data_IF_901388184970
#
_entry.id   IF_901388184970
#
_cell.length_a   1.000
_cell.length_b   1.000
_cell.length_c   1.000
_cell.angle_alpha   90.00
_cell.angle_beta   90.00
_cell.angle_gamma   90.00
#
_symmetry.space_group_name_H-M   'P 1'
#
loop_
_entity.id
_entity.type
_entity.pdbx_description
1 polymer ?
#
# COMPACT_ATOMS: atom_id res chain seq x y z
N UNK A 1 -10.73 -65.90 20.21
CA UNK A 1 -11.38 -64.56 20.08
C UNK A 1 -10.29 -63.70 20.32
N UNK A 2 -9.89 -62.88 19.53
CA UNK A 2 -9.05 -61.79 19.71
C UNK A 2 -9.64 -60.60 19.92
N UNK A 3 -9.16 -60.06 20.99
CA UNK A 3 -9.83 -58.69 21.09
C UNK A 3 -8.84 -57.28 20.60
N UNK A 4 -9.03 -56.84 19.40
CA UNK A 4 -8.33 -55.79 19.09
C UNK A 4 -8.62 -54.40 19.62
N UNK A 5 -7.66 -54.00 20.45
CA UNK A 5 -7.61 -52.65 21.37
C UNK A 5 -6.97 -51.53 19.81
N UNK A 6 -8.14 -51.01 19.68
CA UNK A 6 -7.58 -49.55 18.80
C UNK A 6 -7.70 -48.24 19.73
N UNK A 7 -6.11 -48.16 19.30
CA UNK A 7 -6.02 -46.74 20.77
C UNK A 7 -6.22 -45.63 19.37
N UNK A 8 -6.95 -45.36 20.03
CA UNK A 8 -7.17 -43.77 19.12
C UNK A 8 -6.18 -42.78 19.77
N UNK A 9 -5.32 -42.57 18.90
CA UNK A 9 -4.63 -40.98 19.17
C UNK A 9 -5.57 -40.09 19.55
N UNK A 10 -6.04 -39.23 19.77
CA UNK A 10 -6.28 -37.64 19.84
C UNK A 10 -5.24 -37.21 19.81
N UNK A 11 -5.18 -36.68 18.54
CA UNK A 11 -4.66 -35.10 17.91
C UNK A 11 -4.86 -34.12 18.94
N UNK A 12 -4.63 -33.44 20.03
CA UNK A 12 -5.05 -32.65 20.62
C UNK A 12 -3.87 -31.50 19.47
N UNK A 13 -5.19 -30.69 18.27
CA UNK A 13 -4.74 -29.74 17.51
C UNK A 13 -4.57 -28.80 18.43
N UNK A 14 -3.37 -28.02 19.18
CA UNK A 14 -3.95 -26.76 19.85
C UNK A 14 -3.91 -25.60 18.74
N UNK A 15 -5.01 -25.38 18.58
CA UNK A 15 -5.67 -24.20 18.44
C UNK A 15 -4.16 -22.83 18.68
N UNK A 16 -2.88 -22.73 18.17
CA UNK A 16 -3.12 -20.94 17.91
C UNK A 16 -4.09 -20.29 18.15
N UNK A 17 -4.77 -19.67 19.10
CA UNK A 17 -5.41 -18.08 19.42
C UNK A 17 -4.47 -17.45 18.52
N UNK A 18 -4.70 -16.61 17.41
CA UNK A 18 -3.46 -16.22 16.97
C UNK A 18 -4.27 -14.68 17.52
N UNK A 19 -3.13 -13.86 17.96
CA UNK A 19 -3.68 -13.08 18.56
C UNK A 19 -3.48 -11.35 17.85
N UNK A 20 -4.76 -11.96 16.58
CA UNK A 20 -5.36 -10.56 16.00
C UNK A 20 -5.96 -9.74 16.49
N UNK A 21 -6.44 -9.70 17.23
CA UNK A 21 -6.99 -8.67 17.88
C UNK A 21 -7.41 -7.04 17.90
N UNK A 22 -7.43 -6.38 17.03
CA UNK A 22 -7.50 -5.01 16.66
C UNK A 22 -6.56 -5.07 15.07
N UNK A 23 -5.85 -6.31 14.42
CA UNK A 23 -5.23 -5.85 13.41
C UNK A 23 -5.83 -5.56 12.14
N UNK A 24 -5.29 -4.95 11.12
CA UNK A 24 -6.48 -4.45 10.02
C UNK A 24 -5.94 -5.85 9.17
N UNK A 25 -7.23 -6.06 8.37
CA UNK A 25 -7.36 -7.11 7.17
C UNK A 25 -6.17 -6.89 6.28
N UNK A 26 -5.51 -7.80 5.55
CA UNK A 26 -4.27 -7.39 4.60
C UNK A 26 -5.59 -7.04 3.64
N UNK A 27 -4.67 -5.95 2.62
CA UNK A 27 -5.57 -5.97 1.22
C UNK A 27 -4.07 -5.74 -0.09
N UNK A 28 -4.59 -5.76 -1.32
CA UNK A 28 -3.45 -5.76 -2.30
C UNK A 28 -3.92 -4.39 -2.87
N UNK A 29 -2.57 -4.43 -3.67
CA UNK A 29 -2.55 -2.93 -4.77
C UNK A 29 -1.96 -3.84 -6.00
N UNK A 30 -2.18 -2.48 -7.20
CA UNK A 30 -1.73 -2.37 -8.21
C UNK A 30 -0.93 -1.18 -8.71
N UNK A 31 0.45 -1.07 -9.14
CA UNK A 31 0.86 0.09 -9.22
C UNK A 31 1.39 0.36 -10.68
N UNK A 32 1.12 1.37 -11.43
CA UNK A 32 1.14 1.12 -12.84
C UNK A 32 2.24 2.16 -12.98
N UNK A 33 3.10 2.83 -13.28
CA UNK A 33 4.43 3.50 -13.12
C UNK A 33 3.97 4.22 -14.81
N UNK A 34 3.73 5.13 -14.74
CA UNK A 34 3.33 6.03 -16.47
C UNK A 34 4.31 7.48 -16.60
N UNK A 35 4.16 7.25 -17.70
CA UNK A 35 4.59 8.39 -18.28
C UNK A 35 3.78 8.80 -19.97
N UNK A 36 3.91 10.38 -20.25
CA UNK A 36 2.55 10.82 -20.84
C UNK A 36 3.61 11.05 -22.56
N UNK A 37 3.03 10.68 -23.43
CA UNK A 37 3.02 10.96 -24.53
C UNK A 37 3.36 12.80 -24.85
N UNK A 38 4.31 12.97 -25.82
CA UNK A 38 4.09 13.87 -26.77
C UNK A 38 3.31 14.88 -26.43
N UNK A 39 3.25 15.73 -26.02
CA UNK A 39 2.21 17.12 -25.69
C UNK A 39 0.57 16.35 -25.03
N UNK A 40 0.90 15.24 -23.86
CA UNK A 40 -0.10 15.12 -23.05
C UNK A 40 0.22 15.36 -21.85
N UNK A 41 -1.11 15.33 -21.46
CA UNK A 41 -0.33 15.91 -19.46
C UNK A 41 -1.34 15.07 -18.10
N UNK A 42 -1.81 15.77 -17.32
CA UNK A 42 -1.92 15.27 -16.09
C UNK A 42 -3.71 15.71 -16.37
N UNK A 43 -4.20 17.03 -17.08
CA UNK A 43 -5.68 17.08 -17.58
C UNK A 43 -5.94 16.23 -18.61
N UNK A 44 -5.10 15.49 -19.36
CA UNK A 44 -5.48 14.41 -20.23
C UNK A 44 -6.42 13.53 -19.38
N UNK A 45 -5.25 12.60 -18.69
CA UNK A 45 -5.40 11.90 -17.68
C UNK A 45 -6.58 11.86 -16.65
N UNK A 46 -6.91 13.18 -16.03
CA UNK A 46 -7.86 13.10 -15.44
C UNK A 46 -9.02 13.46 -16.13
N UNK A 47 -9.11 13.83 -17.56
CA UNK A 47 -10.41 13.50 -18.08
C UNK A 47 -10.64 12.19 -18.63
N UNK A 48 -9.61 11.13 -18.61
CA UNK A 48 -9.90 9.92 -18.96
C UNK A 48 -10.70 9.02 -17.53
N UNK A 49 -9.65 9.19 -16.35
CA UNK A 49 -9.86 8.90 -15.35
C UNK A 49 -11.80 9.12 -14.77
N UNK A 50 -12.14 10.47 -15.46
CA UNK A 50 -13.59 10.48 -15.10
C UNK A 50 -14.33 9.11 -15.88
N UNK A 51 -13.81 9.07 -17.16
CA UNK A 51 -14.96 8.33 -18.19
C UNK A 51 -14.57 6.49 -17.53
N UNK A 52 -13.15 6.65 -17.31
CA UNK A 52 -12.71 4.94 -16.40
C UNK A 52 -14.00 4.89 -15.58
N UNK A 53 -13.98 5.86 -14.16
CA UNK A 53 -14.87 6.25 -13.07
C UNK A 53 -16.12 5.43 -13.49
N UNK A 54 -16.50 6.61 -14.42
CA UNK A 54 -18.39 5.85 -14.71
C UNK A 54 -18.16 4.24 -15.39
N UNK A 55 -17.91 3.97 -16.27
CA UNK A 55 -17.68 2.61 -16.57
C UNK A 55 -17.48 2.21 -15.37
N UNK A 56 -16.30 1.59 -14.81
CA UNK A 56 -16.03 1.13 -13.24
C UNK A 56 -17.52 1.00 -12.74
N UNK A 57 -18.15 2.08 -12.38
CA UNK A 57 -19.19 2.39 -11.47
C UNK A 57 -20.61 1.22 -12.13
N UNK A 58 -20.26 0.91 -13.35
CA UNK A 58 -21.63 0.37 -14.01
C UNK A 58 -21.42 -1.11 -13.95
N UNK A 59 -19.82 -1.83 -13.18
CA UNK A 59 -19.66 -3.10 -12.87
C UNK A 59 -19.53 -2.94 -11.35
N UNK A 60 -20.36 -4.45 -11.00
CA UNK A 60 -19.78 -4.99 -9.53
C UNK A 60 -18.63 -5.63 -9.92
N UNK A 61 -17.63 -5.53 -10.66
CA UNK A 61 -16.08 -5.98 -10.86
C UNK A 61 -15.73 -5.05 -10.10
N UNK A 62 -15.82 -3.60 -10.26
CA UNK A 62 -14.99 -2.32 -9.04
C UNK A 62 -15.53 -2.04 -8.08
N UNK A 63 -17.09 -2.46 -7.42
CA UNK A 63 -17.50 -2.13 -6.57
C UNK A 63 -16.67 -1.56 -5.14
N UNK A 64 -15.60 -2.55 -4.93
CA UNK A 64 -15.10 -2.37 -3.92
C UNK A 64 -13.50 -2.15 -4.26
N UNK A 65 -12.95 -1.71 -5.39
CA UNK A 65 -12.06 -1.22 -6.05
C UNK A 65 -12.05 0.48 -5.86
N UNK A 66 -10.96 0.94 -5.57
CA UNK A 66 -10.12 2.18 -4.91
C UNK A 66 -9.14 2.77 -5.76
N UNK A 67 -8.76 4.15 -6.37
CA UNK A 67 -7.79 4.00 -7.24
C UNK A 67 -7.93 5.66 -6.82
N UNK A 68 -6.48 5.99 -6.79
CA UNK A 68 -5.70 7.14 -6.99
C UNK A 68 -4.81 7.26 -7.95
N UNK A 69 -4.47 8.87 -8.15
CA UNK A 69 -3.15 9.16 -9.05
C UNK A 69 -1.95 9.84 -7.92
N UNK A 70 -0.63 9.41 -7.93
CA UNK A 70 0.03 9.55 -7.12
C UNK A 70 1.53 10.79 -7.69
N UNK A 71 1.36 11.80 -7.57
CA UNK A 71 1.71 13.21 -8.50
C UNK A 71 3.35 12.81 -7.81
N UNK A 72 4.41 12.78 -8.23
CA UNK A 72 5.69 13.13 -7.76
C UNK A 72 6.10 14.88 -7.38
N UNK A 73 5.93 15.03 -5.89
CA UNK A 73 6.06 16.16 -4.91
C UNK A 73 7.72 16.27 -4.49
N UNK A 74 8.39 15.50 -3.68
CA UNK A 74 10.25 15.48 -3.39
C UNK A 74 10.51 14.11 -3.93
N UNK A 75 11.27 14.43 -4.86
CA UNK A 75 12.23 13.59 -6.22
C UNK A 75 13.35 14.34 -6.65
N UNK A 76 14.22 13.34 -7.11
CA UNK A 76 15.22 13.62 -7.69
C UNK A 76 15.02 13.82 -9.38
N UNK A 77 15.42 14.78 -9.98
CA UNK A 77 15.51 15.49 -11.53
C UNK A 77 15.47 13.74 -12.14
N UNK A 78 15.38 12.88 -12.09
CA UNK A 78 15.36 11.63 -12.46
C UNK A 78 14.54 11.34 -12.91
N UNK A 79 13.20 11.12 -12.32
CA UNK A 79 12.12 10.21 -11.80
C UNK A 79 12.04 10.01 -13.56
N UNK A 80 11.91 8.50 -13.55
CA UNK A 80 11.58 7.62 -15.14
C UNK A 80 10.00 8.03 -15.75
N UNK A 81 9.01 8.41 -14.71
CA UNK A 81 7.88 8.73 -14.73
C UNK A 81 7.12 10.06 -14.05
N UNK A 82 5.98 10.35 -15.23
CA UNK A 82 4.86 11.66 -14.62
C UNK A 82 4.01 11.69 -13.57
N UNK A 83 3.52 10.05 -13.18
CA UNK A 83 2.34 9.76 -12.15
C UNK A 83 3.07 8.24 -12.07
N UNK A 84 2.20 7.56 -11.12
CA UNK A 84 1.90 6.66 -10.94
C UNK A 84 -0.08 6.47 -10.52
N UNK A 85 -0.69 5.33 -11.62
CA UNK A 85 -1.51 5.33 -10.63
C UNK A 85 -2.03 3.79 -9.95
N UNK A 86 -2.51 4.25 -8.69
CA UNK A 86 -2.49 3.21 -7.79
C UNK A 86 -3.98 2.60 -7.83
N UNK A 87 -4.11 0.72 -8.10
CA UNK A 87 -5.39 0.79 -7.64
C UNK A 87 -5.64 -0.54 -6.27
N UNK A 88 -6.54 -0.37 -5.52
CA UNK A 88 -6.60 -0.89 -4.31
C UNK A 88 -7.87 -2.07 -4.32
N UNK A 89 -7.50 -3.23 -4.01
CA UNK A 89 -8.84 -3.60 -3.65
C UNK A 89 -8.76 -4.69 -2.37
N UNK A 90 -9.71 -5.01 -1.77
CA UNK A 90 -9.43 -5.94 -0.28
C UNK A 90 -9.09 -7.22 -0.43
N UNK A 91 -9.06 -7.62 -1.53
CA UNK A 91 -8.59 -8.75 -1.44
C UNK A 91 -8.31 -9.04 -3.23
N UNK A 92 -7.27 -10.95 -3.13
CA UNK A 92 -6.78 -10.86 -4.39
C UNK A 92 -8.10 -11.44 -5.77
N UNK A 93 -9.27 -12.04 -5.21
CA UNK A 93 -10.30 -12.57 -5.90
C UNK A 93 -10.84 -11.38 -6.35
N UNK A 94 -11.37 -9.96 -5.84
CA UNK A 94 -11.65 -8.87 -6.13
C UNK A 94 -10.59 -8.35 -7.20
N UNK A 95 -9.35 -8.31 -7.39
CA UNK A 95 -8.60 -7.67 -7.86
C UNK A 95 -8.89 -8.33 -8.96
N UNK A 96 -7.96 -9.54 -9.15
CA UNK A 96 -8.38 -10.89 -10.15
C UNK A 96 -9.61 -10.26 -11.03
N UNK A 97 -11.12 -10.60 -10.60
CA UNK A 97 -12.26 -10.37 -11.00
C UNK A 97 -12.10 -8.92 -12.11
N UNK A 98 -11.84 -7.72 -11.17
CA UNK A 98 -11.64 -6.56 -11.63
C UNK A 98 -10.64 -6.68 -12.67
N UNK A 99 -9.53 -6.96 -12.86
CA UNK A 99 -8.61 -7.35 -14.34
C UNK A 99 -9.52 -7.78 -15.49
N UNK A 100 -9.82 -9.64 -14.69
CA UNK A 100 -10.64 -9.59 -15.72
C UNK A 100 -11.75 -9.16 -16.82
N UNK A 101 -12.30 -8.53 -15.63
CA UNK A 101 -13.60 -7.91 -16.42
C UNK A 101 -12.97 -6.37 -17.32
N UNK A 102 -11.67 -6.30 -17.06
CA UNK A 102 -11.37 -5.08 -17.60
C UNK A 102 -10.31 -4.99 -18.69
N UNK A 103 -9.57 -6.71 -18.91
CA UNK A 103 -9.39 -6.92 -19.70
C UNK A 103 -10.42 -7.18 -20.82
N UNK A 104 -11.43 -7.52 -20.70
CA UNK A 104 -12.93 -8.52 -21.68
C UNK A 104 -13.88 -7.34 -21.85
N UNK A 105 -13.73 -6.37 -21.47
CA UNK A 105 -14.45 -5.21 -21.53
C UNK A 105 -14.09 -3.72 -21.87
N UNK A 106 -13.11 -3.51 -21.01
CA UNK A 106 -11.83 -2.33 -21.36
C UNK A 106 -11.44 -1.52 -22.81
N UNK A 107 -11.73 -2.38 -23.36
CA UNK A 107 -10.73 -2.41 -24.61
C UNK A 107 -10.87 -0.97 -25.61
N UNK A 108 -12.37 -0.59 -25.18
CA UNK A 108 -12.32 1.41 -25.61
C UNK A 108 -11.60 1.90 -24.99
N UNK A 109 -11.57 2.18 -23.80
CA UNK A 109 -10.93 2.83 -22.85
C UNK A 109 -9.51 2.95 -22.75
N UNK A 110 -9.01 1.35 -23.04
CA UNK A 110 -7.26 1.15 -23.25
C UNK A 110 -7.13 1.85 -24.59
N UNK A 111 -8.16 1.60 -25.44
CA UNK A 111 -7.38 2.51 -26.60
C UNK A 111 -7.24 3.79 -26.57
N UNK A 112 -8.06 4.65 -25.81
CA UNK A 112 -8.24 5.94 -25.89
C UNK A 112 -6.83 6.56 -24.80
N UNK A 113 -7.09 5.81 -24.08
CA UNK A 113 -5.78 5.38 -22.80
C UNK A 113 -4.31 5.58 -23.45
N UNK A 114 -3.97 4.86 -24.27
CA UNK A 114 -2.59 4.52 -25.46
C UNK A 114 -2.52 5.35 -26.34
N UNK A 115 -3.49 6.80 -26.31
CA UNK A 115 -3.04 7.73 -26.70
C UNK A 115 -2.72 9.14 -26.10
N UNK A 116 -2.48 8.40 -24.80
CA UNK A 116 -2.06 9.40 -23.48
C UNK A 116 -0.86 9.49 -22.94
N UNK A 117 -0.76 8.24 -22.52
CA UNK A 117 0.58 7.24 -22.70
C UNK A 117 1.24 6.62 -23.45
N UNK A 118 2.68 6.74 -22.69
CA UNK A 118 3.56 5.63 -23.45
C UNK A 118 3.26 4.48 -23.50
N UNK A 119 3.98 3.26 -24.29
CA UNK A 119 3.85 2.14 -23.93
C UNK A 119 4.84 1.61 -23.02
N UNK A 120 4.88 0.47 -22.53
CA UNK A 120 5.91 -0.15 -21.66
C UNK A 120 5.73 0.19 -20.23
N UNK A 121 4.79 0.61 -19.92
CA UNK A 121 4.46 1.17 -18.52
C UNK A 121 5.19 -0.13 -17.47
N UNK A 122 5.89 -0.12 -16.39
CA UNK A 122 5.46 -0.90 -15.25
C UNK A 122 4.75 -0.78 -14.80
N UNK A 123 4.11 -2.52 -14.25
CA UNK A 123 2.80 -2.55 -13.30
C UNK A 123 3.25 -3.46 -12.60
N UNK A 124 3.08 -3.51 -10.99
CA UNK A 124 3.63 -4.08 -10.03
C UNK A 124 2.43 -4.04 -8.72
N UNK A 125 1.83 -5.19 -9.02
CA UNK A 125 0.93 -6.67 -8.06
C UNK A 125 1.92 -6.58 -6.65
N UNK A 126 1.17 -5.71 -5.44
CA UNK A 126 1.76 -5.90 -3.77
C UNK A 126 0.48 -6.29 -3.33
N UNK A 127 1.12 -7.13 -1.86
CA UNK A 127 0.23 -7.12 -0.59
C UNK A 127 0.51 -6.47 -0.05
N UNK A 128 -0.16 -5.71 0.71
CA UNK A 128 -0.28 -4.50 1.57
C UNK A 128 -0.91 -4.62 3.57
N UNK A 129 -0.22 -4.77 4.53
CA UNK A 129 -0.68 -4.10 6.07
C UNK A 129 -0.92 -3.44 6.29
N UNK A 130 -2.13 -3.18 6.36
CA UNK A 130 -2.57 -1.48 7.05
C UNK A 130 -2.02 -1.45 8.57
N UNK A 131 -1.24 -0.60 8.99
CA UNK A 131 -0.51 -0.73 10.41
C UNK A 131 -1.50 0.77 11.20
N UNK A 132 -2.13 1.58 10.81
CA UNK A 132 -2.72 2.97 11.03
C UNK A 132 -3.34 3.30 9.96
N UNK A 133 -4.54 4.21 9.74
CA UNK A 133 -5.46 4.58 8.84
C UNK A 133 -5.36 6.00 9.19
N UNK A 134 -5.41 7.01 7.82
CA UNK A 134 -5.57 8.00 7.54
C UNK A 134 -6.92 8.63 8.19
N UNK A 135 -7.08 9.31 8.82
CA UNK A 135 -8.46 10.18 9.30
C UNK A 135 -9.02 10.32 8.47
N UNK A 136 -10.78 9.61 8.34
CA UNK A 136 -11.72 9.46 7.34
C UNK A 136 -11.04 8.81 6.10
N UNK A 137 -10.43 8.16 6.06
CA UNK A 137 -9.51 7.42 5.00
C UNK A 137 -9.12 8.37 3.68
N UNK A 138 -9.13 9.60 4.10
CA UNK A 138 -9.05 10.72 2.90
C UNK A 138 -7.03 11.35 3.29
N UNK A 139 -6.63 10.40 2.37
CA UNK A 139 -4.89 10.44 1.52
C UNK A 139 -4.82 11.52 0.87
N UNK A 140 -4.39 12.98 1.08
CA UNK A 140 -4.03 13.62 -0.15
C UNK A 140 -2.28 13.79 -0.20
N UNK A 141 -1.51 13.31 0.69
CA UNK A 141 0.57 13.22 0.63
C UNK A 141 0.51 11.40 0.47
N UNK A 142 1.45 11.25 0.50
CA UNK A 142 2.13 10.42 0.62
C UNK A 142 3.96 10.16 0.72
N UNK A 143 4.35 9.20 1.26
CA UNK A 143 5.50 9.03 1.54
C UNK A 143 5.67 7.74 1.42
N UNK A 144 6.80 7.00 0.43
CA UNK A 144 7.30 6.11 0.38
C UNK A 144 8.86 5.83 0.77
N UNK A 145 9.28 4.59 1.11
CA UNK A 145 10.88 4.33 1.63
C UNK A 145 11.18 3.05 1.28
N UNK A 146 12.03 2.46 1.08
CA UNK A 146 12.43 1.26 0.62
C UNK A 146 13.01 0.60 1.97
N UNK A 147 12.87 -0.80 2.21
CA UNK A 147 12.78 -1.46 3.66
C UNK A 147 13.81 -2.64 3.62
N UNK A 148 14.47 -2.82 4.77
CA UNK A 148 15.29 -4.05 4.62
C UNK A 148 14.90 -4.60 6.47
N UNK A 149 14.75 -5.84 6.54
CA UNK A 149 13.94 -6.45 7.84
C UNK A 149 15.87 -6.26 8.62
N UNK A 150 15.89 -6.16 9.75
CA UNK A 150 16.83 -6.67 10.98
C UNK A 150 17.36 -8.39 10.67
N UNK A 151 18.64 -8.57 11.05
CA UNK A 151 18.90 -10.06 10.91
C UNK A 151 18.40 -10.64 12.12
N UNK A 152 17.74 -11.65 11.39
CA UNK A 152 17.01 -12.98 12.02
C UNK A 152 15.76 -12.33 12.61
N UNK A 153 15.14 -10.95 11.86
CA UNK A 153 14.13 -10.09 11.86
C UNK A 153 12.65 -11.24 10.76
N UNK A 154 11.47 -11.01 11.32
CA UNK A 154 10.50 -11.32 10.75
C UNK A 154 9.48 -10.36 10.19
N UNK A 155 9.17 -10.43 8.87
CA UNK A 155 8.10 -9.21 8.99
C UNK A 155 6.96 -8.65 9.70
N UNK A 156 6.40 -10.15 10.13
CA UNK A 156 5.84 -10.30 11.28
C UNK A 156 5.91 -9.63 12.80
N UNK A 157 7.38 -9.62 12.80
CA UNK A 157 7.86 -8.41 14.02
C UNK A 157 7.74 -7.37 13.49
N UNK A 158 8.23 -6.65 12.86
CA UNK A 158 8.36 -5.59 12.49
C UNK A 158 7.07 -5.15 12.49
N UNK A 159 6.04 -6.03 11.78
CA UNK A 159 4.12 -5.33 11.80
C UNK A 159 4.10 -5.18 13.26
N UNK A 160 4.42 -5.85 13.93
CA UNK A 160 3.63 -6.05 15.99
C UNK A 160 4.46 -4.44 15.69
N UNK A 161 5.30 -4.62 16.28
CA UNK A 161 6.16 -3.62 16.69
C UNK A 161 5.63 -1.87 16.04
N UNK A 162 5.86 -1.65 14.55
CA UNK A 162 4.95 -0.84 13.84
C UNK A 162 3.58 -0.54 14.35
N UNK A 163 2.96 -1.59 14.41
CA UNK A 163 1.32 -1.45 14.94
C UNK A 163 1.23 -0.65 16.57
N UNK A 164 2.30 -1.14 16.76
CA UNK A 164 2.54 -0.63 18.78
C UNK A 164 2.66 0.70 18.65
N UNK A 165 3.83 1.04 17.67
CA UNK A 165 4.18 2.48 17.74
C UNK A 165 3.19 3.21 17.13
N UNK A 166 2.42 3.16 16.16
CA UNK A 166 1.82 3.87 15.60
C UNK A 166 0.27 3.92 16.29
N UNK A 167 0.14 2.87 17.37
CA UNK A 167 -1.22 3.34 18.34
C UNK A 167 -0.49 4.22 19.25
N UNK A 168 0.39 4.10 20.03
CA UNK A 168 1.25 4.83 20.62
C UNK A 168 0.90 6.48 20.09
N UNK A 169 1.87 6.52 18.97
CA UNK A 169 1.59 7.92 18.40
C UNK A 169 0.71 8.54 18.21
N UNK A 170 -0.52 7.90 18.10
CA UNK A 170 -1.82 8.18 17.89
C UNK A 170 -2.60 9.04 19.13
N UNK A 171 -1.96 8.40 20.38
CA UNK A 171 -2.35 9.04 21.89
C UNK A 171 -1.63 10.43 21.67
N UNK A 172 -0.28 10.67 20.91
CA UNK A 172 0.25 11.88 21.22
C UNK A 172 -0.20 12.69 19.66
N UNK A 173 -1.15 12.53 19.53
CA UNK A 173 -2.35 13.58 18.23
C UNK A 173 -1.37 13.12 16.66
N UNK A 174 -0.56 11.79 16.62
CA UNK A 174 -0.44 11.40 15.17
C UNK A 174 -1.26 11.31 14.27
N UNK A 175 -1.40 11.91 13.03
CA UNK A 175 -3.01 11.36 12.41
C UNK A 175 -2.49 10.48 10.52
N UNK A 176 -0.67 9.82 10.70
CA UNK A 176 -0.48 9.29 9.67
C UNK A 176 -1.38 8.03 9.55
N UNK A 177 -2.01 8.26 8.29
CA UNK A 177 -1.63 6.34 7.77
C UNK A 177 -0.57 5.96 7.46
N UNK A 178 -0.37 4.43 7.44
CA UNK A 178 1.01 3.95 7.47
C UNK A 178 0.20 2.47 6.88
N UNK A 179 1.02 1.93 5.86
CA UNK A 179 1.44 0.42 5.37
C UNK A 179 2.62 0.01 5.11
N UNK A 180 2.91 -1.47 5.61
CA UNK A 180 3.82 -2.28 4.90
C UNK A 180 3.48 -2.92 3.57
N UNK A 181 4.11 -2.51 2.25
CA UNK A 181 3.77 -2.72 1.51
C UNK A 181 4.86 -4.18 1.05
N UNK A 182 4.40 -5.13 0.72
CA UNK A 182 5.32 -6.62 0.01
C UNK A 182 5.07 -6.40 -1.76
N UNK A 183 6.41 -6.00 -2.05
CA UNK A 183 6.20 -6.46 -3.99
C UNK A 183 6.00 -7.27 -4.45
N UNK A 184 5.72 -8.08 -5.11
CA UNK A 184 4.78 -9.38 -5.82
C UNK A 184 5.54 -9.25 -7.51
N UNK A 185 4.40 -9.67 -8.22
CA UNK A 185 4.47 -9.83 -9.25
C UNK A 185 4.88 -8.69 -9.85
N UNK A 186 5.92 -8.39 -10.87
CA UNK A 186 6.18 -6.86 -11.59
C UNK A 186 7.27 -6.21 -11.32
N UNK A 187 7.97 -6.64 -10.23
CA UNK A 187 8.90 -6.07 -9.37
C UNK A 187 10.66 -6.96 -10.17
N UNK A 188 10.90 -5.48 -10.19
CA UNK A 188 12.63 -5.53 -10.89
C UNK A 188 13.27 -7.07 -10.20
N UNK A 189 13.88 -7.57 -11.01
CA UNK A 189 14.75 -9.04 -10.59
C UNK A 189 16.35 -8.27 -9.51
N UNK A 190 16.14 -7.03 -9.65
CA UNK A 190 17.62 -6.16 -9.01
C UNK A 190 17.01 -5.95 -7.82
N UNK A 191 15.53 -5.80 -7.50
CA UNK A 191 14.91 -5.68 -6.40
C UNK A 191 15.67 -5.94 -4.95
N UNK A 192 15.99 -5.00 -4.38
CA UNK A 192 17.04 -5.80 -2.41
C UNK A 192 16.69 -4.76 -1.82
N UNK A 193 14.97 -4.93 -1.08
CA UNK A 193 14.56 -4.48 -0.43
C UNK A 193 13.44 -5.53 -0.12
N UNK A 194 12.70 -5.79 0.89
CA UNK A 194 12.00 -6.78 1.99
C UNK A 194 10.54 -6.54 1.86
N UNK A 195 10.19 -5.13 2.03
CA UNK A 195 9.06 -4.40 1.88
C UNK A 195 9.16 -2.68 1.90
N UNK A 196 7.97 -2.18 1.01
CA UNK A 196 8.01 -0.90 1.01
C UNK A 196 7.46 0.06 2.41
N UNK A 197 7.51 0.80 3.29
CA UNK A 197 6.91 1.25 4.27
C UNK A 197 6.04 2.99 3.31
N UNK A 198 5.20 2.75 3.35
CA UNK A 198 3.84 3.58 3.34
C UNK A 198 3.46 4.84 4.02
N UNK A 199 3.64 5.85 4.28
CA UNK A 199 3.52 7.20 5.38
C UNK A 199 2.31 8.16 4.60
N UNK A 200 0.82 8.03 5.23
CA UNK A 200 -0.02 8.83 4.22
C UNK A 200 -1.02 9.40 5.58
N UNK A 201 -1.11 11.21 4.87
CA UNK A 201 -1.97 12.28 5.40
C UNK A 201 -2.71 13.07 4.82
N UNK A 202 -3.34 13.51 5.25
CA UNK A 202 -4.86 14.30 4.56
C UNK A 202 -4.29 15.41 3.86
N UNK A 203 -3.10 16.27 4.54
CA UNK A 203 -2.23 17.16 3.73
C UNK A 203 -1.05 17.09 4.09
N UNK A 204 0.19 18.14 3.56
CA UNK A 204 1.03 18.17 3.70
C UNK A 204 1.50 18.88 4.87
N UNK A 205 0.61 19.65 4.99
CA UNK A 205 0.97 20.64 6.41
C UNK A 205 1.02 19.27 7.65
N UNK A 206 0.03 17.82 7.42
CA UNK A 206 -0.52 17.03 8.82
C UNK A 206 1.04 16.62 8.78
N UNK A 207 1.93 15.82 7.60
CA UNK A 207 2.97 15.23 7.59
C UNK A 207 3.79 15.71 8.58
N UNK A 208 4.22 17.27 8.24
CA UNK A 208 4.83 18.61 9.05
C UNK A 208 4.48 18.90 10.40
N UNK A 209 3.22 18.27 10.73
CA UNK A 209 2.64 18.34 12.13
C UNK A 209 3.23 17.09 12.62
N UNK A 210 2.98 15.93 12.37
CA UNK A 210 3.53 14.52 12.83
C UNK A 210 5.08 14.64 12.96
N UNK A 211 6.03 15.19 11.78
CA UNK A 211 7.18 15.85 12.29
C UNK A 211 7.37 16.33 13.11
N UNK A 212 6.84 17.72 13.74
CA UNK A 212 7.10 18.28 14.59
C UNK A 212 6.50 17.57 15.89
N UNK A 213 5.42 17.12 15.86
CA UNK A 213 5.12 15.78 17.01
C UNK A 213 5.91 14.74 17.41
N UNK A 214 6.62 14.19 16.49
CA UNK A 214 8.05 13.35 16.58
C UNK A 214 9.24 13.99 17.42
N UNK A 215 9.46 14.97 17.08
CA UNK A 215 10.59 15.46 17.61
C UNK A 215 10.61 16.09 18.69
N UNK A 216 9.29 16.99 18.66
CA UNK A 216 9.19 18.16 20.06
C UNK A 216 7.83 17.39 21.08
N UNK A 217 7.21 16.41 20.93
CA UNK A 217 5.88 15.72 21.70
C UNK A 217 6.61 14.36 22.15
N UNK A 218 8.06 13.86 21.93
CA UNK A 218 9.01 12.38 21.84
C UNK A 218 8.10 11.76 21.60
N UNK A 219 7.52 11.72 20.60
CA UNK A 219 6.61 10.56 19.73
C UNK A 219 8.38 9.36 19.14
N UNK A 220 9.80 10.02 18.99
CA UNK A 220 10.44 9.59 19.12
C UNK A 220 11.37 8.92 19.67
N UNK A 221 10.77 9.36 21.06
CA UNK A 221 11.64 8.45 22.76
C UNK A 221 10.54 7.44 23.38
N UNK A 222 9.76 6.98 22.90
CA UNK A 222 8.62 5.93 23.02
C UNK A 222 9.08 4.46 23.41
N UNK A 223 8.72 4.16 23.71
CA UNK A 223 9.62 2.84 24.19
C UNK A 223 9.08 1.61 23.10
N UNK A 224 7.62 1.97 22.53
CA UNK A 224 7.39 1.43 21.73
C UNK A 224 8.21 1.45 19.84
N UNK A 225 8.91 3.17 20.38
CA UNK A 225 9.47 3.51 18.98
C UNK A 225 10.89 2.77 19.25
N UNK A 226 11.50 2.98 20.03
CA UNK A 226 12.49 1.92 20.56
C UNK A 226 12.32 0.47 20.39
N UNK A 227 11.74 0.07 20.54
CA UNK A 227 11.21 -1.15 20.09
C UNK A 227 11.36 -1.18 19.05
N UNK A 228 10.48 -0.41 18.04
CA UNK A 228 10.78 -0.74 16.37
C UNK A 228 11.90 -0.58 15.60
N UNK A 229 12.82 0.62 16.64
CA UNK A 229 14.38 0.38 16.10
C UNK A 229 15.43 -0.54 16.45
N UNK A 230 14.84 -1.07 17.64
CA UNK A 230 15.62 -2.06 18.13
C UNK A 230 15.80 -3.75 17.19
N UNK A 231 14.68 -3.40 16.82
CA UNK A 231 14.22 -4.73 15.74
C UNK A 231 15.81 -4.34 13.93
N UNK A 232 16.36 -3.70 13.95
CA UNK A 232 17.17 -3.21 13.29
C UNK A 232 16.95 -3.17 12.19
N UNK A 233 15.84 -3.10 11.26
CA UNK A 233 15.43 -2.66 10.01
C UNK A 233 15.94 -1.19 9.60
N UNK A 234 15.83 -1.08 8.30
CA UNK A 234 16.63 0.04 7.68
C UNK A 234 15.73 0.35 6.33
N UNK A 235 14.87 1.42 6.25
CA UNK A 235 14.43 2.21 4.88
C UNK A 235 15.57 3.19 4.46
N UNK A 236 15.55 3.71 2.75
CA UNK A 236 16.02 4.15 2.41
C UNK A 236 15.63 5.04 1.04
N UNK A 237 15.91 5.60 0.12
CA UNK A 237 14.94 6.05 -0.82
C UNK A 237 14.11 6.78 -1.03
N UNK A 238 13.31 7.69 0.30
CA UNK A 238 12.35 8.71 0.50
C UNK A 238 11.80 9.16 -0.97
N UNK A 239 10.75 9.10 -1.31
CA UNK A 239 9.79 10.09 -2.07
C UNK A 239 8.68 9.91 -1.73
N UNK A 240 8.30 11.36 -2.09
CA UNK A 240 6.99 11.69 -1.75
C UNK A 240 6.17 12.02 -3.17
N UNK A 241 4.57 11.61 -2.61
CA UNK A 241 4.04 12.26 -3.86
C UNK A 241 2.18 13.00 -3.37
N UNK A 242 2.17 13.77 -4.02
CA UNK A 242 0.82 14.67 -3.94
C UNK A 242 -0.23 13.27 -4.29
N UNK A 243 -1.67 13.07 -3.52
CA UNK A 243 -2.49 12.06 -4.20
C UNK A 243 -3.64 13.02 -4.74
N UNK A 244 -3.95 12.95 -6.03
CA UNK A 244 -5.07 12.39 -6.45
C UNK A 244 -6.15 11.62 -6.38
N UNK A 245 -7.31 12.08 -5.75
CA UNK A 245 -7.95 10.58 -5.88
C UNK A 245 -9.33 10.43 -7.15
N UNK A 246 -8.69 9.20 -7.41
CA UNK A 246 -10.07 8.93 -8.56
C UNK A 246 -11.12 8.49 -8.54
N UNK A 247 -11.67 7.19 -7.47
CA UNK A 247 -12.59 6.45 -6.99
C UNK A 247 -12.19 5.95 -5.54
N UNK A 248 -13.31 6.59 -5.14
CA UNK A 248 -13.78 6.04 -3.46
C UNK A 248 -14.08 4.72 -3.10
#
# INVERSE_FOLDING_TARGET
>A
MKLFLILCLAFSFSAYADDHEGYYEPNVAEYYVSTFKEGKDMDDMMRWAEKWTKWAEESDAFKDYRSAMLVPYYHSGELPHDFVWVGISPDPEAHYGGNDYWVNNGGKLLSELNTILESGNQVIYTWQRTVSETPDGQAAYAVYMDCKLGEDVSAEDVYKAYFAYAKAAKELGDVAGRKMIFPGAGTSSNWDYDYVQLVTTTSIADYGKNWTNFWSDKAGEMPEYEALQNLGGVCENERSYSIVPVKN
#
